data_IF_519649299649
#
_entry.id   IF_519649299649
#
_cell.length_a   1.000
_cell.length_b   1.000
_cell.length_c   1.000
_cell.angle_alpha   90.00
_cell.angle_beta   90.00
_cell.angle_gamma   90.00
#
_symmetry.space_group_name_H-M   'P 1'
#
loop_
_entity.id
_entity.type
_entity.pdbx_description
1 polymer ?
#
# COMPACT_ATOMS: atom_id res chain seq x y z
N UNK A 1 8.02 12.90 21.35
CA UNK A 1 7.41 11.79 20.82
C UNK A 1 6.96 10.79 21.21
N UNK A 2 7.76 9.90 22.30
CA UNK A 2 7.20 8.81 22.96
C UNK A 2 8.22 8.23 23.78
N UNK A 3 8.10 6.99 24.34
CA UNK A 3 8.81 5.72 24.71
C UNK A 3 9.21 5.41 22.90
N UNK A 4 9.86 3.87 23.35
CA UNK A 4 10.36 3.13 22.49
C UNK A 4 9.01 2.77 21.45
N UNK A 5 8.14 2.34 22.17
CA UNK A 5 6.41 2.07 21.42
C UNK A 5 6.20 2.62 20.46
N UNK A 6 6.39 4.20 20.65
CA UNK A 6 6.01 5.31 19.68
C UNK A 6 6.43 4.83 18.21
N UNK A 7 7.75 4.55 18.16
CA UNK A 7 8.53 3.94 17.37
C UNK A 7 8.32 3.00 16.67
N UNK A 8 7.53 2.17 16.79
CA UNK A 8 7.18 0.91 16.60
C UNK A 8 6.35 0.86 15.49
N UNK A 9 6.30 0.20 14.24
CA UNK A 9 5.21 0.53 13.14
C UNK A 9 4.32 -0.91 13.78
N UNK A 10 4.68 -1.63 14.59
CA UNK A 10 3.57 -3.11 15.00
C UNK A 10 2.72 -2.63 16.23
N UNK A 11 2.86 -1.34 16.56
CA UNK A 11 2.30 -1.11 17.96
C UNK A 11 1.22 0.44 17.05
N UNK A 12 0.24 0.86 18.24
CA UNK A 12 -0.83 1.12 17.44
C UNK A 12 -0.29 2.28 18.15
N UNK A 13 0.46 3.34 18.80
CA UNK A 13 1.04 4.22 19.52
C UNK A 13 2.04 4.83 18.36
N UNK A 14 2.69 3.61 17.26
CA UNK A 14 3.61 4.32 16.32
C UNK A 14 3.47 3.59 15.05
N UNK A 15 2.45 2.75 14.82
CA UNK A 15 2.33 2.48 13.20
C UNK A 15 1.34 4.16 12.91
N UNK A 16 1.89 4.19 11.23
CA UNK A 16 1.22 4.51 10.73
C UNK A 16 -0.59 4.37 10.38
N UNK A 17 -1.86 5.10 10.89
CA UNK A 17 -2.95 4.99 11.30
C UNK A 17 -3.65 4.54 9.61
N UNK A 18 -3.23 5.07 8.71
CA UNK A 18 -3.70 4.58 7.26
C UNK A 18 -3.38 3.28 6.84
N UNK A 19 -2.04 3.10 6.89
CA UNK A 19 -2.01 1.85 6.90
C UNK A 19 -1.35 0.50 7.34
N UNK A 20 -2.09 1.02 8.72
CA UNK A 20 -1.80 -0.19 10.25
C UNK A 20 -0.42 -0.34 9.65
N UNK A 21 0.55 0.47 9.64
CA UNK A 21 2.17 -0.69 10.17
C UNK A 21 2.27 -1.41 8.77
N UNK A 22 2.24 -1.12 7.85
CA UNK A 22 2.26 -2.19 6.37
C UNK A 22 3.25 -1.33 5.65
N UNK A 23 3.13 0.04 5.38
CA UNK A 23 4.00 1.17 4.23
C UNK A 23 3.26 1.09 3.40
N UNK A 24 2.09 0.22 2.87
CA UNK A 24 1.05 -0.38 1.59
C UNK A 24 0.24 0.23 1.64
N UNK A 25 -0.86 0.57 0.95
CA UNK A 25 -2.42 0.91 0.96
C UNK A 25 -2.58 -0.55 -0.63
N UNK A 26 -3.58 -0.89 -0.46
CA UNK A 26 -4.25 -1.49 -1.55
C UNK A 26 -5.04 -0.50 -2.40
N UNK A 27 -4.72 -0.32 -3.49
CA UNK A 27 -4.96 0.19 -4.59
C UNK A 27 -5.69 -0.65 -5.86
N UNK A 28 -6.59 0.06 -6.49
CA UNK A 28 -7.25 -1.20 -7.60
C UNK A 28 -5.95 -0.33 -9.07
N UNK A 29 -5.73 -1.78 -9.42
CA UNK A 29 -5.30 -1.06 -10.88
C UNK A 29 -6.57 -0.69 -11.75
N UNK A 30 -6.88 0.24 -12.47
CA UNK A 30 -8.17 0.56 -12.93
C UNK A 30 -7.79 -0.05 -14.52
N UNK A 31 -6.66 -0.37 -14.84
CA UNK A 31 -6.87 -1.10 -16.09
C UNK A 31 -7.15 -2.48 -16.43
N UNK A 32 -7.42 -3.12 -14.76
CA UNK A 32 -7.67 -4.68 -14.56
C UNK A 32 -9.05 -4.06 -14.44
N UNK A 33 -10.20 -3.16 -14.10
CA UNK A 33 -11.12 -3.16 -14.21
C UNK A 33 -11.88 -2.70 -15.82
N UNK A 34 -11.29 -2.39 -16.48
CA UNK A 34 -11.78 -2.20 -17.83
C UNK A 34 -11.06 -2.07 -19.13
N UNK A 35 -11.33 -2.71 -19.95
CA UNK A 35 -11.06 -2.72 -21.22
C UNK A 35 -11.27 -1.43 -22.14
N UNK A 36 -10.52 -0.32 -22.41
CA UNK A 36 -10.95 0.99 -22.88
C UNK A 36 -11.09 1.00 -24.10
N UNK A 37 -10.71 -0.09 -24.90
CA UNK A 37 -11.07 0.18 -26.71
C UNK A 37 -12.31 -0.59 -26.96
N UNK A 38 -13.29 -1.05 -25.77
CA UNK A 38 -14.31 -0.91 -25.96
C UNK A 38 -15.56 -0.23 -25.57
N UNK A 39 -16.78 -0.26 -25.47
CA UNK A 39 -17.57 0.66 -24.99
C UNK A 39 -18.63 -0.51 -23.65
N UNK A 40 -19.24 -0.01 -23.12
CA UNK A 40 -20.31 -0.73 -22.41
C UNK A 40 -21.07 -2.07 -22.74
N UNK A 41 -21.58 -1.64 -24.07
CA UNK A 41 -22.67 -2.47 -24.62
C UNK A 41 -21.57 -3.33 -24.98
N UNK A 42 -20.43 -3.49 -25.52
CA UNK A 42 -19.48 -4.59 -25.76
C UNK A 42 -18.60 -4.80 -24.90
N UNK A 43 -18.75 -4.50 -23.78
CA UNK A 43 -18.32 -5.71 -22.13
C UNK A 43 -17.51 -5.06 -21.76
N UNK A 44 -17.18 -3.83 -22.21
CA UNK A 44 -15.62 -3.10 -21.61
C UNK A 44 -15.26 -3.63 -20.10
N UNK A 45 -16.75 -3.42 -19.07
CA UNK A 45 -15.85 -4.10 -17.62
C UNK A 45 -15.58 -5.40 -17.48
N UNK A 46 -14.35 -5.75 -16.94
CA UNK A 46 -13.59 -6.84 -16.90
C UNK A 46 -14.04 -7.54 -15.59
N UNK A 47 -14.57 -6.91 -15.26
CA UNK A 47 -15.14 -6.96 -13.34
C UNK A 47 -15.73 -7.75 -13.43
N UNK A 48 -15.77 -9.06 -12.38
CA UNK A 48 -16.66 -10.11 -12.31
C UNK A 48 -18.29 -9.56 -11.65
N UNK A 49 -19.17 -10.63 -12.12
CA UNK A 49 -20.80 -9.53 -12.33
C UNK A 49 -21.07 -8.82 -12.84
N UNK A 50 -20.48 -7.84 -13.63
CA UNK A 50 -20.78 -6.25 -14.42
C UNK A 50 -20.68 -7.00 -16.35
N UNK A 51 -21.31 -8.30 -16.24
CA UNK A 51 -21.51 -8.74 -17.69
C UNK A 51 -22.65 -7.57 -18.20
N UNK A 52 -22.86 -7.58 -19.45
CA UNK A 52 -23.51 -6.34 -20.12
C UNK A 52 -25.41 -7.17 -19.65
N UNK A 53 -26.13 -6.00 -19.87
CA UNK A 53 -27.39 -6.20 -19.22
C UNK A 53 -27.44 -6.99 -17.50
N UNK A 54 -26.09 -7.29 -17.11
CA UNK A 54 -26.82 -7.79 -15.75
C UNK A 54 -26.62 -6.32 -14.69
N UNK A 55 -27.22 -6.76 -13.27
CA UNK A 55 -27.95 -5.50 -12.80
C UNK A 55 -26.60 -4.31 -12.34
N UNK A 56 -25.77 -4.70 -11.82
CA UNK A 56 -24.41 -3.83 -11.96
C UNK A 56 -24.21 -3.20 -12.63
N UNK A 57 -24.11 -3.42 -14.23
CA UNK A 57 -23.86 -2.82 -15.77
C UNK A 57 -24.75 -2.24 -16.24
N UNK A 58 -26.13 -2.64 -15.74
CA UNK A 58 -27.37 -1.69 -16.11
C UNK A 58 -27.63 -0.50 -15.21
N UNK A 59 -27.03 -0.26 -13.68
CA UNK A 59 -26.65 0.79 -12.68
C UNK A 59 -25.53 1.43 -13.39
N UNK A 60 -24.99 1.15 -14.40
CA UNK A 60 -23.82 1.80 -15.08
C UNK A 60 -24.34 2.56 -16.38
N UNK A 61 -24.36 1.84 -17.19
CA UNK A 61 -25.06 2.13 -18.53
C UNK A 61 -26.21 2.47 -18.68
N UNK A 62 -27.25 2.45 -17.50
CA UNK A 62 -28.38 2.68 -17.99
C UNK A 62 -28.65 4.32 -16.50
N UNK A 63 -27.62 4.73 -16.37
CA UNK A 63 -27.55 5.80 -15.32
C UNK A 63 -27.84 7.19 -15.76
N UNK A 64 -27.65 7.32 -16.73
CA UNK A 64 -27.87 8.95 -17.66
C UNK A 64 -26.40 9.64 -17.42
N UNK A 65 -25.42 9.64 -16.31
CA UNK A 65 -23.99 9.79 -16.78
C UNK A 65 -23.38 9.84 -17.84
N UNK A 66 -23.29 8.52 -18.56
CA UNK A 66 -22.66 8.27 -19.48
C UNK A 66 -23.30 7.16 -20.69
N UNK A 67 -22.56 7.35 -22.29
CA UNK A 67 -22.84 6.84 -23.03
C UNK A 67 -22.81 5.35 -23.16
N UNK A 68 -23.38 4.40 -23.01
CA UNK A 68 -22.95 2.97 -23.06
C UNK A 68 -21.85 2.83 -24.29
N UNK A 69 -22.64 3.12 -25.74
CA UNK A 69 -22.51 2.95 -26.71
C UNK A 69 -21.02 3.53 -27.35
N UNK A 70 -20.55 4.58 -26.41
CA UNK A 70 -19.37 5.27 -26.79
C UNK A 70 -18.30 4.27 -26.28
N UNK A 71 -17.09 3.87 -26.78
CA UNK A 71 -15.80 3.54 -26.68
C UNK A 71 -15.65 4.36 -25.11
N UNK A 72 -15.08 3.22 -24.17
CA UNK A 72 -14.58 4.11 -22.98
C UNK A 72 -13.78 5.02 -23.17
N UNK A 73 -12.23 4.95 -24.44
CA UNK A 73 -11.27 5.79 -24.22
C UNK A 73 -11.37 6.95 -25.00
N UNK A 74 -12.80 7.25 -25.56
CA UNK A 74 -13.45 8.34 -26.39
C UNK A 74 -14.48 9.31 -25.62
N UNK A 75 -14.19 8.87 -24.26
CA UNK A 75 -15.32 9.23 -22.91
C UNK A 75 -14.76 10.92 -22.52
N UNK A 76 -15.70 11.80 -22.65
CA UNK A 76 -14.99 13.00 -21.86
C UNK A 76 -14.30 12.85 -20.47
N UNK A 77 -13.57 14.03 -19.89
CA UNK A 77 -13.21 13.70 -19.01
C UNK A 77 -14.08 13.91 -18.00
N UNK A 78 -14.78 14.26 -18.04
CA UNK A 78 -16.37 14.20 -16.89
C UNK A 78 -17.20 12.96 -16.98
N UNK A 79 -17.52 12.18 -18.28
CA UNK A 79 -17.87 11.19 -18.34
C UNK A 79 -16.97 10.06 -17.56
N UNK A 80 -15.61 10.20 -17.75
CA UNK A 80 -15.17 9.19 -17.12
C UNK A 80 -14.84 9.46 -15.72
N UNK A 81 -15.34 10.89 -15.09
CA UNK A 81 -15.24 10.93 -14.10
C UNK A 81 -16.14 10.88 -13.35
N UNK A 82 -17.23 10.61 -13.76
CA UNK A 82 -18.42 10.05 -13.60
C UNK A 82 -18.57 8.66 -13.55
N UNK A 83 -18.26 7.78 -14.42
CA UNK A 83 -17.78 6.40 -15.06
C UNK A 83 -17.06 6.08 -13.43
N UNK A 84 -16.12 6.28 -13.11
CA UNK A 84 -15.31 5.76 -12.07
C UNK A 84 -15.38 5.94 -10.81
N UNK A 85 -15.49 7.31 -10.69
CA UNK A 85 -15.33 8.15 -9.26
C UNK A 85 -16.32 8.57 -8.93
N UNK A 86 -17.51 8.94 -9.24
CA UNK A 86 -19.15 9.79 -8.72
C UNK A 86 -19.24 8.72 -7.47
N UNK A 87 -19.87 9.94 -6.14
CA UNK A 87 -19.93 9.12 -5.29
C UNK A 87 -21.01 8.52 -5.44
N UNK A 88 -22.09 8.03 -4.23
CA UNK A 88 -23.67 7.80 -4.06
C UNK A 88 -24.10 8.83 -4.66
N UNK A 89 -24.56 8.37 -5.91
CA UNK A 89 -26.26 9.38 -6.13
C UNK A 89 -27.56 8.42 -6.27
N UNK A 90 -28.28 9.37 -5.77
CA UNK A 90 -29.48 9.10 -5.98
C UNK A 90 -30.39 9.35 -7.61
N UNK A 91 -30.75 8.18 -8.00
CA UNK A 91 -31.02 7.81 -9.86
C UNK A 91 -32.44 6.51 -9.58
N UNK A 92 -33.26 7.44 -10.64
CA UNK A 92 -34.60 6.11 -10.74
C UNK A 92 -34.02 5.24 -11.76
N UNK A 93 -33.82 4.31 -11.27
CA UNK A 93 -33.45 2.94 -12.50
C UNK A 93 -34.81 2.42 -12.47
N UNK A 94 -35.24 1.85 -13.90
CA UNK A 94 -35.79 1.40 -14.44
C UNK A 94 -37.17 1.23 -13.29
N UNK A 95 -37.44 2.33 -12.76
CA UNK A 95 -39.02 3.23 -12.01
C UNK A 95 -38.60 2.83 -10.69
N UNK A 96 -37.22 1.89 -10.12
CA UNK A 96 -36.94 2.10 -8.99
C UNK A 96 -35.69 3.29 -8.22
N UNK A 97 -36.25 3.34 -6.85
CA UNK A 97 -35.10 4.44 -6.52
C UNK A 97 -33.90 3.90 -6.05
N UNK A 98 -32.23 3.92 -6.64
CA UNK A 98 -31.17 3.58 -6.32
C UNK A 98 -30.40 4.23 -6.31
N UNK A 99 -29.02 3.97 -5.66
CA UNK A 99 -27.89 4.43 -5.54
C UNK A 99 -26.87 4.40 -7.02
N UNK A 100 -26.36 5.41 -7.78
CA UNK A 100 -25.70 5.43 -8.79
C UNK A 100 -24.57 5.56 -8.03
N UNK A 101 -23.44 4.23 -8.32
CA UNK A 101 -21.67 4.71 -7.41
C UNK A 101 -21.27 4.70 -9.00
N UNK A 102 -19.90 4.92 -9.18
CA UNK A 102 -19.27 5.32 -10.12
C UNK A 102 -18.24 3.46 -9.86
N UNK A 103 -17.75 3.27 -10.85
CA UNK A 103 -17.32 1.50 -11.14
C UNK A 103 -15.85 1.55 -10.20
N UNK A 104 -15.40 2.37 -9.82
CA UNK A 104 -14.08 2.11 -8.52
C UNK A 104 -14.33 2.41 -7.25
N UNK A 105 -15.42 3.14 -7.27
CA UNK A 105 -16.32 2.83 -5.82
C UNK A 105 -16.99 1.96 -5.15
N UNK A 106 -17.71 1.31 -6.06
CA UNK A 106 -18.58 0.28 -5.98
C UNK A 106 -17.89 -0.74 -5.82
N UNK A 107 -16.67 -0.82 -7.21
CA UNK A 107 -15.56 -2.51 -6.78
C UNK A 107 -14.70 -2.53 -5.15
N UNK A 108 -14.19 -1.08 -5.15
CA UNK A 108 -13.92 -0.97 -3.61
C UNK A 108 -14.91 -1.18 -2.32
N UNK A 109 -15.93 -1.12 -2.27
CA UNK A 109 -17.10 -1.58 -1.65
C UNK A 109 -17.01 -3.25 -1.67
N UNK A 110 -17.55 -3.15 -2.63
CA UNK A 110 -17.91 -4.46 -3.02
C UNK A 110 -16.78 -5.97 -2.62
N UNK A 111 -15.77 -5.53 -2.68
CA UNK A 111 -13.99 -6.30 -2.90
C UNK A 111 -13.24 -5.81 -1.86
N UNK A 112 -13.33 -4.42 -1.24
CA UNK A 112 -12.23 -4.60 -0.64
C UNK A 112 -12.62 -4.23 1.10
N UNK A 113 -13.71 -4.51 1.16
CA UNK A 113 -14.78 -4.44 2.68
C UNK A 113 -14.64 -6.19 3.09
N UNK A 114 -14.34 -7.42 1.91
CA UNK A 114 -15.07 -8.40 2.33
C UNK A 114 -13.65 -9.27 3.09
N UNK A 115 -13.59 -9.96 3.92
CA UNK A 115 -12.90 -11.50 3.89
C UNK A 115 -12.25 -11.96 2.91
N UNK A 116 -11.01 -12.18 2.72
CA UNK A 116 -10.60 -13.09 0.94
C UNK A 116 -10.85 -14.81 1.24
N UNK A 117 -11.27 -14.73 2.50
CA UNK A 117 -11.58 -16.61 2.39
C UNK A 117 -12.58 -16.64 2.25
N UNK A 118 -13.99 -15.75 2.22
CA UNK A 118 -15.19 -16.01 2.07
C UNK A 118 -15.56 -15.58 0.83
N UNK A 119 -14.62 -15.77 0.12
CA UNK A 119 -14.63 -15.26 -1.51
C UNK A 119 -14.67 -15.87 -2.30
N UNK A 120 -15.68 -16.55 -3.64
CA UNK A 120 -15.54 -17.40 -4.70
C UNK A 120 -14.57 -17.19 -5.28
N UNK A 121 -13.44 -18.44 -5.72
CA UNK A 121 -12.22 -18.78 -6.35
C UNK A 121 -12.32 -17.43 -7.57
N UNK A 122 -13.34 -17.44 -8.67
CA UNK A 122 -12.90 -16.29 -9.79
C UNK A 122 -13.21 -14.99 -9.64
N UNK A 123 -13.45 -14.82 -8.69
CA UNK A 123 -13.45 -13.35 -7.36
C UNK A 123 -12.35 -12.82 -6.94
N UNK A 124 -11.78 -13.98 -6.11
CA UNK A 124 -10.30 -14.37 -5.73
C UNK A 124 -9.17 -13.88 -6.71
N UNK A 125 -9.43 -14.73 -7.89
CA UNK A 125 -8.77 -14.61 -8.88
C UNK A 125 -8.83 -12.86 -9.39
N UNK A 126 -9.70 -11.97 -9.53
CA UNK A 126 -10.07 -10.63 -9.49
C UNK A 126 -9.16 -10.14 -9.13
N UNK A 127 -9.21 -10.39 -7.60
CA UNK A 127 -8.78 -9.17 -6.48
C UNK A 127 -7.50 -9.60 -6.76
N UNK A 128 -7.23 -10.80 -6.80
CA UNK A 128 -5.63 -10.33 -6.82
C UNK A 128 -5.01 -10.20 -7.92
N UNK A 129 -5.27 -10.06 -8.95
CA UNK A 129 -5.34 -9.73 -10.07
C UNK A 129 -5.50 -8.06 -10.30
N UNK A 130 -6.42 -7.22 -9.88
CA UNK A 130 -6.87 -5.90 -9.43
C UNK A 130 -6.25 -5.00 -8.28
N UNK A 131 -5.63 -5.58 -6.91
CA UNK A 131 -4.70 -5.14 -6.41
C UNK A 131 -3.86 -5.20 -6.36
N UNK A 132 -3.79 -3.46 -6.46
CA UNK A 132 -1.95 -3.40 -6.39
C UNK A 132 -1.53 -3.19 -5.09
N UNK A 133 -0.31 -2.42 -5.04
CA UNK A 133 0.13 -1.98 -3.61
C UNK A 133 0.78 -1.17 -4.50
N UNK A 134 0.58 0.12 -3.21
CA UNK A 134 1.51 1.59 -3.82
C UNK A 134 1.93 1.74 -2.33
N UNK A 135 2.71 2.41 -2.03
CA UNK A 135 3.25 3.25 -0.72
C UNK A 135 2.01 3.73 -0.47
N UNK A 136 1.67 3.65 0.84
CA UNK A 136 0.99 4.59 1.96
C UNK A 136 1.64 6.14 1.58
N UNK A 137 0.11 6.83 0.89
CA UNK A 137 0.48 8.43 0.95
C UNK A 137 0.75 9.32 2.09
N UNK A 138 -0.06 8.82 3.02
CA UNK A 138 0.45 9.36 4.51
C UNK A 138 2.00 9.00 4.98
N UNK A 139 2.35 8.07 5.20
CA UNK A 139 4.01 7.36 5.74
C UNK A 139 4.85 7.79 4.49
N UNK A 140 4.76 8.27 3.06
CA UNK A 140 5.22 7.30 2.47
C UNK A 140 5.94 5.99 2.15
N UNK A 141 5.58 5.35 2.35
CA UNK A 141 6.18 3.55 3.06
C UNK A 141 6.99 3.68 4.42
N UNK A 142 7.11 4.64 5.04
CA UNK A 142 8.07 4.20 6.53
C UNK A 142 7.40 3.91 7.34
N UNK A 143 5.60 3.24 7.58
CA UNK A 143 5.10 2.30 8.63
C UNK A 143 4.74 2.97 9.65
N UNK A 144 5.60 4.90 9.84
CA UNK A 144 5.40 5.05 11.04
C UNK A 144 4.40 6.38 10.98
N UNK A 145 3.43 6.95 12.09
CA UNK A 145 2.98 7.93 12.28
C UNK A 145 3.90 8.82 11.87
N UNK A 146 3.30 10.43 11.69
CA UNK A 146 3.43 11.91 11.68
C UNK A 146 4.30 12.38 13.03
N UNK A 147 4.07 11.50 14.27
CA UNK A 147 4.57 12.07 15.54
C UNK A 147 5.90 11.14 15.44
N UNK A 148 5.89 9.89 15.35
CA UNK A 148 7.41 9.56 15.12
C UNK A 148 7.93 9.74 14.08
N UNK A 149 7.92 9.78 12.84
CA UNK A 149 8.57 10.95 11.64
C UNK A 149 9.40 12.16 12.08
N UNK A 150 8.64 12.77 13.27
CA UNK A 150 9.14 13.86 13.35
C UNK A 150 9.70 14.05 14.60
N UNK A 151 10.44 12.94 14.98
CA UNK A 151 11.46 13.17 15.98
C UNK A 151 12.90 12.80 14.84
N UNK A 152 13.62 13.50 15.55
CA UNK A 152 15.07 13.49 14.54
C UNK A 152 16.23 13.80 15.35
N UNK A 153 17.90 13.02 14.74
CA UNK A 153 18.54 13.01 15.54
C UNK A 153 19.48 13.32 13.75
N UNK A 154 20.31 14.89 14.12
CA UNK A 154 21.02 15.77 13.30
C UNK A 154 20.06 15.77 11.67
N UNK A 155 18.80 16.03 12.41
CA UNK A 155 17.96 16.00 11.24
C UNK A 155 17.09 14.82 10.24
N UNK A 156 18.04 13.71 11.05
CA UNK A 156 17.35 12.43 10.25
C UNK A 156 15.95 11.71 11.18
N UNK A 157 15.25 11.36 10.75
CA UNK A 157 14.15 10.33 11.74
C UNK A 157 14.42 8.81 11.10
N UNK A 158 13.95 8.23 11.96
CA UNK A 158 14.20 7.25 12.43
C UNK A 158 14.01 6.08 10.70
N UNK A 159 12.78 6.09 9.85
CA UNK A 159 12.74 6.25 8.62
C UNK A 159 14.15 6.46 7.52
N UNK A 160 14.33 7.51 7.81
CA UNK A 160 15.61 8.06 6.81
C UNK A 160 16.48 7.59 7.19
N UNK A 161 16.64 6.64 8.54
CA UNK A 161 18.19 6.41 9.43
C UNK A 161 17.86 4.66 8.97
N UNK A 162 16.27 4.14 8.82
CA UNK A 162 16.37 2.60 8.38
C UNK A 162 16.63 2.42 6.59
N UNK A 163 16.52 3.53 5.98
CA UNK A 163 16.25 3.75 4.68
C UNK A 163 17.82 3.67 4.00
N UNK A 164 18.45 3.97 4.96
CA UNK A 164 20.19 4.07 4.34
C UNK A 164 20.80 2.26 4.31
N UNK A 165 22.08 2.51 3.07
CA UNK A 165 22.50 1.10 3.63
C UNK A 165 23.39 1.28 4.94
N UNK A 166 23.38 -0.02 5.58
CA UNK A 166 23.67 -0.24 6.75
C UNK A 166 25.24 0.56 6.89
N UNK A 167 26.26 0.51 5.83
CA UNK A 167 27.59 1.09 5.59
C UNK A 167 27.52 2.46 6.08
N UNK A 168 26.07 2.93 5.74
CA UNK A 168 26.01 4.73 5.53
C UNK A 168 25.62 4.82 6.93
N UNK A 169 25.00 3.69 7.52
CA UNK A 169 23.97 3.86 8.72
C UNK A 169 25.00 4.01 9.81
N UNK A 170 25.69 2.82 10.07
CA UNK A 170 27.33 2.86 10.59
C UNK A 170 27.81 3.80 10.88
N UNK A 171 28.11 4.86 9.76
CA UNK A 171 29.08 6.28 9.87
C UNK A 171 28.61 7.13 10.55
N UNK A 172 27.17 7.06 10.46
CA UNK A 172 26.18 8.41 11.14
C UNK A 172 26.62 7.68 12.61
N UNK A 173 26.29 6.45 12.89
CA UNK A 173 26.13 6.16 14.50
C UNK A 173 27.06 6.17 14.93
N UNK A 174 28.33 6.34 14.44
CA UNK A 174 29.59 6.28 14.87
C UNK A 174 30.03 7.88 15.31
N UNK A 175 29.29 8.49 14.53
CA UNK A 175 29.53 10.79 14.72
C UNK A 175 28.82 10.83 16.61
N UNK A 176 27.52 9.83 16.71
CA UNK A 176 26.89 10.29 17.49
C UNK A 176 27.80 10.13 18.90
N UNK A 177 27.65 10.66 20.16
CA UNK A 177 28.51 11.06 20.65
C UNK A 177 27.62 11.58 22.40
N UNK A 178 26.82 11.06 22.84
CA UNK A 178 25.64 11.23 23.86
C UNK A 178 26.36 10.50 25.57
N UNK A 179 26.76 10.77 26.53
CA UNK A 179 27.29 10.01 27.60
C UNK A 179 25.89 9.29 27.86
N UNK A 180 24.93 10.16 28.30
CA UNK A 180 23.61 9.22 28.57
C UNK A 180 22.87 8.04 27.86
N UNK A 181 23.59 7.69 26.52
CA UNK A 181 22.97 6.67 26.13
C UNK A 181 24.13 5.61 25.30
N UNK A 182 25.54 5.92 26.12
CA UNK A 182 26.59 5.38 25.86
C UNK A 182 26.34 3.94 25.33
N UNK A 183 25.92 2.86 26.46
CA UNK A 183 25.80 1.68 26.31
C UNK A 183 24.97 0.75 25.00
N UNK A 184 24.17 1.71 25.01
CA UNK A 184 23.03 1.52 23.68
C UNK A 184 23.92 1.85 22.03
N UNK A 185 24.39 3.10 22.29
CA UNK A 185 25.50 3.38 21.18
C UNK A 185 26.32 1.94 20.77
N UNK A 186 27.36 2.45 21.87
CA UNK A 186 28.07 0.59 21.26
C UNK A 186 27.46 -0.29 21.24
N UNK A 187 26.71 -0.99 21.62
CA UNK A 187 25.48 -2.02 21.30
C UNK A 187 25.05 -1.47 19.82
N UNK A 188 24.71 -0.95 19.42
CA UNK A 188 24.19 -0.44 18.03
C UNK A 188 25.19 -0.44 17.05
N UNK A 189 26.49 0.39 17.39
CA UNK A 189 27.83 -0.09 16.33
C UNK A 189 28.10 -1.04 16.37
N UNK A 190 28.57 -2.03 17.19
CA UNK A 190 28.63 -3.25 17.40
C UNK A 190 28.06 -4.63 15.93
N UNK A 191 26.27 -3.91 16.01
CA UNK A 191 25.31 -4.77 15.47
C UNK A 191 26.02 -4.57 14.07
N UNK A 192 25.90 -2.88 13.89
CA UNK A 192 25.79 -2.67 12.36
C UNK A 192 27.32 -2.81 11.81
N UNK A 193 28.51 -2.76 12.34
CA UNK A 193 29.55 -3.25 12.06
C UNK A 193 29.34 -4.84 11.86
N UNK A 194 28.78 -5.40 12.77
CA UNK A 194 29.25 -7.16 12.40
C UNK A 194 28.53 -7.42 11.12
N UNK A 195 27.16 -6.54 10.91
CA UNK A 195 26.32 -6.74 9.42
C UNK A 195 27.15 -6.66 8.32
N UNK A 196 28.13 -4.91 8.27
CA UNK A 196 29.01 -4.85 7.58
C UNK A 196 30.17 -6.12 7.48
N UNK A 197 30.77 -6.41 8.45
CA UNK A 197 31.86 -7.43 8.09
C UNK A 197 31.55 -8.57 7.04
N UNK A 198 30.15 -9.03 7.70
CA UNK A 198 29.90 -10.72 6.49
C UNK A 198 29.18 -10.05 5.65
N UNK A 199 29.01 -8.87 5.02
CA UNK A 199 28.88 -8.45 3.51
C UNK A 199 27.64 -8.40 3.58
N UNK A 200 26.70 -7.70 4.59
CA UNK A 200 25.54 -7.19 4.42
C UNK A 200 25.62 -5.88 4.64
N UNK A 201 26.46 -5.12 4.37
CA UNK A 201 26.60 -3.58 4.43
C UNK A 201 25.60 -2.55 2.99
N UNK A 202 25.87 -3.19 2.22
CA UNK A 202 24.52 -2.74 0.48
C UNK A 202 23.33 -2.77 1.53
N UNK A 203 22.52 -3.41 2.29
CA UNK A 203 21.47 -3.47 3.14
C UNK A 203 20.80 -2.45 3.36
N UNK A 204 20.00 -2.35 2.85
CA UNK A 204 19.15 -1.31 4.33
C UNK A 204 18.13 -2.02 5.81
N UNK A 205 17.72 -1.71 6.62
CA UNK A 205 17.30 -1.93 7.49
C UNK A 205 15.78 -2.25 7.21
N UNK A 206 15.17 -1.58 6.15
CA UNK A 206 13.63 -1.44 6.21
C UNK A 206 13.20 -2.45 5.22
N UNK A 207 14.48 -3.06 4.30
CA UNK A 207 14.41 -4.02 3.56
C UNK A 207 13.11 -5.10 4.00
N UNK A 208 12.05 -5.81 3.44
CA UNK A 208 11.44 -6.82 3.62
C UNK A 208 11.73 -7.68 3.90
N UNK A 209 12.06 -9.09 4.69
CA UNK A 209 12.84 -9.90 4.89
C UNK A 209 12.57 -11.01 3.69
N UNK A 210 11.07 -11.29 3.05
CA UNK A 210 11.29 -12.36 2.39
C UNK A 210 11.33 -11.83 0.73
N UNK A 211 12.69 -10.13 1.01
CA UNK A 211 13.03 -10.41 -0.56
C UNK A 211 14.75 -10.88 -0.37
N UNK A 212 15.05 -11.05 0.81
CA UNK A 212 16.36 -11.37 1.18
C UNK A 212 17.02 -12.82 0.13
N UNK A 213 17.75 -12.94 -0.54
CA UNK A 213 17.95 -14.22 -0.52
C UNK A 213 18.65 -15.03 -0.05
N UNK A 214 18.51 -16.59 0.10
CA UNK A 214 18.81 -17.42 0.87
C UNK A 214 20.36 -17.17 2.07
N UNK A 215 21.34 -16.98 0.60
CA UNK A 215 22.25 -16.69 1.30
C UNK A 215 22.57 -14.99 2.12
N UNK A 216 21.65 -14.01 2.13
CA UNK A 216 21.69 -13.09 2.82
C UNK A 216 20.97 -13.42 4.25
N UNK A 217 19.86 -14.18 3.98
CA UNK A 217 19.06 -14.44 5.16
C UNK A 217 19.62 -15.59 6.44
N UNK A 218 20.60 -15.96 5.70
CA UNK A 218 21.27 -17.02 6.52
C UNK A 218 22.84 -16.11 6.91
N UNK A 219 23.15 -15.42 6.51
CA UNK A 219 24.70 -14.09 6.81
C UNK A 219 23.75 -13.37 8.29
N UNK A 220 22.11 -13.01 7.85
CA UNK A 220 21.71 -11.77 9.04
C UNK A 220 21.44 -12.86 10.45
N UNK A 221 20.88 -13.92 10.06
CA UNK A 221 20.75 -15.04 11.33
C UNK A 221 21.95 -15.32 12.23
N UNK A 222 23.07 -15.54 11.45
CA UNK A 222 24.40 -15.24 12.27
C UNK A 222 24.97 -14.18 12.97
N UNK A 223 24.41 -12.87 12.54
CA UNK A 223 24.99 -11.85 13.51
C UNK A 223 24.32 -11.84 14.81
N UNK A 224 22.96 -12.47 14.82
CA UNK A 224 22.50 -12.75 16.49
C UNK A 224 22.97 -13.81 17.20
N UNK A 225 23.63 -14.17 16.64
CA UNK A 225 24.50 -15.45 17.32
C UNK A 225 26.44 -15.00 17.73
N UNK A 226 26.88 -13.89 17.22
CA UNK A 226 27.95 -12.98 16.99
C UNK A 226 27.80 -11.82 18.30
N UNK A 227 26.68 -11.34 18.49
CA UNK A 227 26.36 -10.08 19.96
C UNK A 227 25.79 -10.89 21.10
N UNK A 228 25.73 -11.98 21.48
CA UNK A 228 25.42 -12.34 22.47
C UNK A 228 26.71 -12.97 23.40
#
# INVERSE_FOLDING_TARGET
VGTSGAFSFNLPEGMCPECEGLGKVSTIDIDQLVDKELSLDEGAITVPNFAPGGWYWKGLAESGFVDPAVKLKDYTPQQWEDFMHKPATKIKLAGINTNYEGLLVKVQRLFLSKDKEATQPHIRAFVDRAITFRHCPSCDGARLNQAALSSKIDGLNIADCSAMQISDLADVVRKLDDPSVAPLLETLRGTLDSLVEIGLGYLSLDRESGTLSGGEAQRVKMVRHLGS
#
